data_IF_037609312000
#
_entry.id   IF_037609312000
#
_cell.length_a   1.000
_cell.length_b   1.000
_cell.length_c   1.000
_cell.angle_alpha   90.00
_cell.angle_beta   90.00
_cell.angle_gamma   90.00
#
_symmetry.space_group_name_H-M   'P 1'
#
loop_
_entity.id
_entity.type
_entity.pdbx_description
1 polymer ?
#
# COMPACT_ATOMS: atom_id res chain seq x y z
N UNK A 1 -0.65 11.96 -3.80
CA UNK A 1 -0.81 10.87 -2.73
C UNK A 1 -1.81 10.14 -3.52
N UNK A 2 -1.85 8.69 -3.69
CA UNK A 2 -2.60 7.35 -4.76
C UNK A 2 -2.63 6.45 -3.44
N UNK A 3 -3.71 5.49 -3.88
CA UNK A 3 -3.67 4.38 -3.29
C UNK A 3 -3.22 3.18 -4.48
N UNK A 4 -2.71 2.05 -4.10
CA UNK A 4 -3.20 0.74 -4.48
C UNK A 4 -4.18 0.22 -4.49
N UNK A 5 -4.82 -0.21 -5.51
CA UNK A 5 -6.01 -1.14 -4.88
C UNK A 5 -6.21 -2.23 -4.92
N UNK A 6 -4.66 -3.11 -5.13
CA UNK A 6 -4.33 -4.52 -4.99
C UNK A 6 -3.91 -4.62 -3.83
N UNK A 7 -3.40 -3.93 -3.09
CA UNK A 7 -2.92 -4.28 -1.62
C UNK A 7 -3.40 -2.83 -0.08
N UNK A 8 -4.32 -1.92 -1.20
CA UNK A 8 -4.43 -1.13 0.04
C UNK A 8 -3.21 -0.03 0.32
N UNK A 9 -2.05 -0.24 -0.37
CA UNK A 9 -1.24 0.90 0.33
C UNK A 9 -0.98 1.92 -0.09
N UNK A 10 -0.87 2.99 0.62
CA UNK A 10 -0.77 4.42 0.31
C UNK A 10 0.79 4.69 -0.20
N UNK A 11 0.61 5.89 -1.13
CA UNK A 11 1.65 6.27 -2.17
C UNK A 11 1.87 8.03 -1.64
N UNK A 12 2.42 8.07 -0.90
CA UNK A 12 3.06 9.47 -0.55
C UNK A 12 4.22 10.07 -0.81
N UNK A 13 3.98 10.90 -2.12
CA UNK A 13 5.27 11.67 -2.57
C UNK A 13 5.26 13.24 -1.94
N UNK A 14 6.74 13.12 -1.89
CA UNK A 14 7.26 14.56 -0.41
C UNK A 14 7.77 15.72 -1.21
N UNK A 15 8.14 16.43 -0.36
CA UNK A 15 8.74 17.78 -0.81
C UNK A 15 10.22 17.57 -1.10
N UNK A 16 11.03 16.42 -0.08
CA UNK A 16 11.96 16.10 -0.75
C UNK A 16 12.70 15.35 -1.64
N UNK A 17 11.27 15.13 -2.32
CA UNK A 17 11.70 14.12 -3.78
C UNK A 17 11.12 12.63 -3.27
N UNK A 18 11.41 12.33 -2.00
CA UNK A 18 11.20 10.69 -1.71
C UNK A 18 9.54 10.34 -2.29
N UNK A 19 9.51 9.03 -2.84
CA UNK A 19 7.93 8.73 -2.08
C UNK A 19 7.77 7.51 -1.00
N UNK A 20 6.91 7.45 -0.17
CA UNK A 20 7.10 6.58 0.77
C UNK A 20 5.72 5.68 0.76
N UNK A 21 6.04 4.21 1.00
CA UNK A 21 4.34 3.81 1.21
C UNK A 21 4.18 3.25 2.35
N UNK A 22 2.83 3.22 2.64
CA UNK A 22 2.20 3.64 4.29
C UNK A 22 1.33 1.85 4.65
N UNK A 23 1.42 1.64 5.06
CA UNK A 23 -0.19 0.27 5.46
C UNK A 23 0.08 1.53 7.63
N UNK A 24 -1.65 0.76 7.59
CA UNK A 24 -1.62 1.24 8.73
C UNK A 24 -1.46 0.35 9.94
N UNK A 25 -0.93 -0.68 9.54
CA UNK A 25 0.24 -1.61 10.73
C UNK A 25 1.51 -1.05 11.16
N UNK A 26 2.43 -0.24 10.49
CA UNK A 26 3.51 0.35 11.02
C UNK A 26 3.55 1.73 10.89
N UNK A 27 4.12 2.27 11.98
CA UNK A 27 4.09 4.09 12.22
C UNK A 27 5.63 4.56 11.58
N UNK A 28 5.97 3.74 10.90
CA UNK A 28 7.35 4.44 9.86
C UNK A 28 7.02 3.38 8.38
N UNK A 29 7.51 4.43 8.00
CA UNK A 29 7.24 3.88 5.73
C UNK A 29 7.31 2.15 5.48
N UNK A 30 7.09 1.69 5.04
CA UNK A 30 7.10 0.33 4.60
C UNK A 30 8.31 0.03 3.52
N UNK A 31 8.29 1.15 2.76
CA UNK A 31 9.09 1.88 1.70
C UNK A 31 9.27 2.99 1.48
N UNK A 32 10.86 3.50 1.56
CA UNK A 32 10.93 4.82 1.08
C UNK A 32 11.85 4.89 -0.31
N UNK A 33 11.54 4.97 -1.10
CA UNK A 33 12.23 5.74 -2.29
C UNK A 33 12.53 7.33 -2.38
N UNK A 34 14.42 7.37 -2.94
CA UNK A 34 14.32 8.57 -3.49
C UNK A 34 14.20 8.31 -4.94
N UNK A 35 13.00 9.20 -5.23
CA UNK A 35 12.45 9.26 -6.96
C UNK A 35 13.14 10.13 -7.45
N UNK A 36 12.77 11.67 -7.16
CA UNK A 36 12.85 13.09 -7.89
C UNK A 36 14.19 13.73 -6.92
N UNK A 37 15.05 14.60 -7.75
CA UNK A 37 15.81 15.42 -7.07
C UNK A 37 14.93 16.78 -6.83
N UNK A 38 13.95 17.11 -6.96
CA UNK A 38 12.93 17.61 -6.28
C UNK A 38 11.48 17.63 -5.98
N UNK A 39 10.42 18.35 -5.59
CA UNK A 39 8.97 18.02 -4.92
C UNK A 39 8.45 16.66 -5.77
N UNK A 40 8.13 15.71 -5.54
CA UNK A 40 7.24 14.88 -6.45
C UNK A 40 5.90 15.58 -6.38
N UNK A 41 5.51 15.90 -7.88
CA UNK A 41 4.12 16.66 -7.83
C UNK A 41 3.20 15.17 -8.14
N UNK A 42 3.46 14.54 -8.62
CA UNK A 42 2.75 13.37 -8.84
C UNK A 42 3.02 11.96 -8.84
N UNK A 43 1.77 11.22 -8.47
CA UNK A 43 2.31 9.47 -8.20
C UNK A 43 1.14 9.18 -8.59
N UNK A 44 1.35 7.99 -9.60
CA UNK A 44 0.43 6.99 -10.30
C UNK A 44 0.17 5.37 -10.19
N UNK A 45 -0.49 4.73 -9.71
CA UNK A 45 -0.33 3.42 -10.25
C UNK A 45 -1.13 2.58 -11.53
N UNK A 46 -0.19 1.18 -12.10
CA UNK A 46 -0.95 0.79 -12.61
C UNK A 46 -1.99 -0.46 -12.40
N UNK A 47 -3.15 -0.24 -12.34
CA UNK A 47 -4.65 -0.88 -12.25
C UNK A 47 -3.99 -2.39 -13.18
N UNK A 48 -3.40 -2.29 -14.51
CA UNK A 48 -3.20 -3.24 -15.44
C UNK A 48 -2.56 -4.41 -15.08
N UNK A 49 -1.27 -4.65 -14.87
CA UNK A 49 -0.03 -5.49 -14.05
C UNK A 49 -0.61 -6.44 -13.12
N UNK A 50 -1.55 -5.76 -12.12
CA UNK A 50 -1.60 -6.34 -10.84
C UNK A 50 -1.10 -4.87 -10.26
N UNK A 51 -0.82 -4.15 -10.61
CA UNK A 51 0.05 -2.82 -10.01
C UNK A 51 1.20 -2.93 -9.77
N UNK A 52 1.96 -3.82 -10.38
CA UNK A 52 3.99 -3.93 -10.54
C UNK A 52 4.14 -2.90 -10.58
N UNK A 53 3.37 -1.55 -11.34
CA UNK A 53 4.44 -0.22 -12.06
C UNK A 53 3.84 0.87 -11.37
N UNK A 54 4.40 1.99 -10.96
CA UNK A 54 4.20 3.22 -10.57
C UNK A 54 4.84 3.85 -11.80
N UNK A 55 3.90 5.04 -11.56
CA UNK A 55 4.64 6.34 -12.18
C UNK A 55 4.87 7.41 -11.16
N UNK A 56 6.03 8.37 -11.27
CA UNK A 56 6.20 9.31 -10.34
C UNK A 56 6.78 10.67 -11.27
N UNK A 57 6.13 11.51 -10.73
CA UNK A 57 6.66 13.14 -11.45
C UNK A 57 7.01 14.10 -10.94
N UNK A 58 7.89 14.62 -11.10
CA UNK A 58 8.80 15.22 -10.10
C UNK A 58 9.14 17.26 -10.75
N UNK A 59 9.62 17.72 -9.75
CA UNK A 59 9.40 19.46 -10.38
C UNK A 59 10.18 19.60 -10.97
N UNK A 60 11.54 18.28 -10.76
CA UNK A 60 12.62 18.48 -11.99
C UNK A 60 12.35 18.57 -13.00
N UNK A 61 11.27 18.18 -13.78
CA UNK A 61 10.62 17.82 -14.95
C UNK A 61 10.91 16.55 -15.53
N UNK A 62 11.16 15.47 -14.53
CA UNK A 62 10.85 13.96 -15.00
C UNK A 62 10.49 13.27 -14.52
N UNK A 63 10.00 12.42 -15.52
CA UNK A 63 8.48 11.52 -14.88
C UNK A 63 9.56 9.61 -14.98
N UNK A 64 9.24 9.03 -13.90
CA UNK A 64 10.35 7.98 -13.93
C UNK A 64 9.07 6.80 -13.66
N UNK A 65 9.39 5.67 -14.09
CA UNK A 65 8.56 4.61 -13.99
C UNK A 65 9.49 3.59 -13.26
N UNK A 66 8.53 2.49 -11.79
CA UNK A 66 9.35 1.83 -11.12
C UNK A 66 8.31 0.24 -11.27
N UNK A 67 9.29 -0.25 -10.78
CA UNK A 67 9.05 -2.10 -10.42
C UNK A 67 8.25 -1.31 -9.03
N UNK A 68 7.56 -2.33 -8.36
CA UNK A 68 6.71 -2.72 -7.13
C UNK A 68 7.94 -3.59 -6.58
N UNK A 69 7.92 -4.39 -7.22
CA UNK A 69 8.71 -5.95 -6.64
C UNK A 69 10.13 -5.67 -6.95
N UNK A 70 10.70 -4.81 -7.42
CA UNK A 70 12.17 -4.54 -7.53
C UNK A 70 12.44 -2.66 -6.97
N UNK A 71 12.37 -2.31 -6.07
CA UNK A 71 12.99 -0.62 -5.88
C UNK A 71 14.44 -0.56 -6.22
N UNK A 72 15.65 -1.26 -7.10
CA UNK A 72 16.73 -1.01 -7.28
C UNK A 72 17.20 -0.22 -8.62
N UNK A 73 15.70 0.10 -9.17
CA UNK A 73 16.28 0.97 -9.76
C UNK A 73 15.09 1.31 -10.58
N UNK A 74 14.65 2.80 -11.99
CA UNK A 74 14.23 3.13 -12.60
C UNK A 74 14.35 2.01 -13.58
N UNK A 75 12.78 1.83 -14.00
CA UNK A 75 12.32 1.12 -15.50
C UNK A 75 12.49 1.87 -16.61
N UNK A 76 12.35 3.22 -16.46
CA UNK A 76 12.07 4.03 -17.60
C UNK A 76 12.42 5.23 -16.85
N UNK A 77 13.19 6.37 -17.78
CA UNK A 77 13.24 8.01 -16.90
C UNK A 77 13.04 8.67 -18.24
N UNK A 78 12.42 10.05 -18.73
CA UNK A 78 12.34 10.96 -19.74
C UNK A 78 11.87 11.59 -18.44
N UNK A 79 12.51 13.40 -19.34
CA UNK A 79 12.26 14.73 -19.32
C UNK A 79 10.87 14.74 -20.02
N UNK A 80 9.73 15.53 -19.36
CA UNK A 80 8.90 16.57 -19.76
C UNK A 80 8.56 17.76 -20.25
N UNK A 81 8.02 18.34 -21.79
CA UNK A 81 8.12 19.67 -22.15
C UNK A 81 7.60 20.39 -21.09
N UNK A 82 8.04 21.61 -20.58
CA UNK A 82 7.87 22.88 -20.04
C UNK A 82 7.96 22.30 -18.66
N UNK A 83 9.44 22.04 -18.07
CA UNK A 83 9.84 22.15 -16.89
C UNK A 83 9.76 23.38 -16.04
N UNK A 84 8.81 23.02 -14.99
CA UNK A 84 8.38 24.51 -14.16
C UNK A 84 7.14 24.48 -13.75
N UNK A 85 6.14 23.40 -14.91
CA UNK A 85 4.65 23.28 -15.10
C UNK A 85 4.52 22.14 -13.36
N UNK A 86 3.55 21.98 -12.71
CA UNK A 86 2.92 21.12 -12.69
C UNK A 86 2.68 20.39 -13.69
N UNK A 87 3.23 18.79 -13.08
CA UNK A 87 2.79 17.87 -13.74
C UNK A 87 2.37 16.81 -13.14
N UNK A 88 1.30 15.54 -13.70
CA UNK A 88 -0.04 15.20 -13.54
C UNK A 88 0.26 13.87 -14.04
N UNK A 89 0.14 12.98 -13.57
CA UNK A 89 0.17 11.59 -13.68
C UNK A 89 -1.31 11.05 -13.72
N UNK A 90 -1.61 10.21 -14.46
CA UNK A 90 -2.83 9.16 -14.05
C UNK A 90 -2.78 8.17 -15.24
N UNK A 91 -2.93 6.65 -14.45
CA UNK A 91 -2.82 5.45 -15.31
C UNK A 91 -4.29 4.93 -16.07
N UNK A 92 -4.66 4.56 -16.93
CA UNK A 92 -5.37 3.66 -17.35
C UNK A 92 -5.77 2.12 -16.97
N UNK A 93 -6.60 1.97 -17.33
CA UNK A 93 -7.43 0.32 -16.92
C UNK A 93 -6.64 -0.31 -17.57
N UNK A 94 -6.33 -0.21 -18.91
CA UNK A 94 -5.15 -0.70 -19.81
C UNK A 94 -3.76 -0.39 -19.93
N UNK A 95 -3.40 -0.09 -18.81
CA UNK A 95 -2.00 0.00 -18.70
C UNK A 95 -1.13 1.63 -19.81
N UNK A 96 -2.23 2.11 -20.08
CA UNK A 96 -1.88 3.54 -21.12
C UNK A 96 -1.79 4.84 -19.65
N UNK A 97 -0.38 5.41 -19.56
CA UNK A 97 -0.32 6.14 -18.71
C UNK A 97 -0.52 7.20 -19.37
N UNK A 98 -0.94 8.38 -18.65
CA UNK A 98 -1.48 9.68 -19.27
C UNK A 98 -0.37 10.45 -18.51
N UNK A 99 0.26 11.85 -19.04
CA UNK A 99 1.10 12.99 -18.77
C UNK A 99 0.56 14.09 -18.51
N UNK A 100 -0.49 15.16 -17.72
CA UNK A 100 -0.36 16.00 -18.20
C UNK A 100 0.74 17.47 -17.62
N UNK A 101 0.68 18.46 -18.82
CA UNK A 101 2.03 18.91 -18.45
C UNK A 101 1.93 20.09 -19.45
N UNK A 102 1.85 21.55 -19.32
CA UNK A 102 2.41 22.60 -20.11
C UNK A 102 1.33 22.71 -21.24
N UNK A 103 0.30 22.67 -20.90
CA UNK A 103 -1.08 23.10 -21.76
C UNK A 103 -1.35 21.34 -22.48
N UNK A 104 -0.78 20.61 -22.43
CA UNK A 104 -0.52 19.38 -23.42
C UNK A 104 -1.09 18.15 -22.45
N UNK A 105 -1.46 17.32 -23.13
CA UNK A 105 -1.95 15.89 -22.48
C UNK A 105 -0.78 14.81 -23.48
N UNK A 106 0.42 14.50 -22.84
CA UNK A 106 0.81 13.06 -23.57
C UNK A 106 -0.03 11.48 -22.92
N UNK A 107 0.14 10.65 -23.97
CA UNK A 107 -0.47 9.31 -23.54
C UNK A 107 0.50 8.60 -24.21
N UNK A 108 1.34 7.89 -23.28
CA UNK A 108 2.11 6.73 -23.38
C UNK A 108 1.33 5.12 -23.36
N UNK A 109 2.29 4.14 -23.90
CA UNK A 109 1.40 2.44 -24.48
C UNK A 109 2.36 2.19 -23.47
N UNK A 110 1.58 0.79 -22.58
CA UNK A 110 2.41 0.21 -21.53
C UNK A 110 3.57 -0.47 -21.78
N UNK A 111 3.53 -1.05 -23.39
CA UNK A 111 4.50 -1.82 -23.70
C UNK A 111 5.69 -1.00 -24.09
N UNK A 112 6.06 0.10 -24.27
CA UNK A 112 6.66 0.87 -24.45
C UNK A 112 7.63 1.35 -22.83
N UNK A 113 5.98 2.11 -22.06
CA UNK A 113 6.77 1.83 -20.43
C UNK A 113 7.16 0.82 -19.47
N UNK A 114 6.93 0.12 -20.12
CA UNK A 114 7.24 -1.39 -19.21
C UNK A 114 8.49 -2.02 -19.42
N UNK A 115 8.79 -1.92 -20.62
CA UNK A 115 10.04 -2.05 -20.83
C UNK A 115 11.18 -1.71 -20.84
N UNK A 116 12.04 -1.79 -19.97
CA UNK A 116 12.96 -1.55 -19.11
C UNK A 116 14.41 -0.80 -19.98
N UNK A 117 14.73 0.69 -20.04
CA UNK A 117 15.51 1.12 -20.71
C UNK A 117 16.52 2.00 -19.89
N UNK A 118 17.20 2.32 -19.81
CA UNK A 118 18.51 2.89 -18.50
C UNK A 118 19.07 4.17 -19.43
N UNK A 119 18.33 4.73 -20.23
CA UNK A 119 18.33 6.02 -21.02
C UNK A 119 17.11 7.12 -20.68
N UNK A 120 17.78 8.26 -20.87
CA UNK A 120 17.11 9.47 -20.68
C UNK A 120 16.24 10.08 -22.07
N UNK A 121 15.51 9.02 -22.33
CA UNK A 121 14.91 9.62 -23.76
C UNK A 121 13.55 9.18 -23.70
N UNK A 122 12.44 10.37 -23.67
CA UNK A 122 11.05 10.25 -24.53
C UNK A 122 10.56 9.05 -25.19
N UNK A 123 10.20 8.03 -24.25
CA UNK A 123 9.17 6.90 -25.09
C UNK A 123 8.07 7.44 -26.27
N UNK A 124 7.74 6.25 -26.86
CA UNK A 124 7.12 6.48 -28.08
C UNK A 124 5.93 7.46 -27.57
N UNK A 125 5.29 8.06 -28.31
CA UNK A 125 4.10 8.53 -27.58
C UNK A 125 2.75 8.20 -28.80
N UNK A 126 1.57 7.51 -27.31
CA UNK A 126 0.24 6.71 -28.00
C UNK A 126 -0.24 7.91 -28.89
N UNK A 127 -0.51 9.13 -28.55
CA UNK A 127 -1.48 10.38 -28.59
C UNK A 127 -0.79 11.65 -27.68
N UNK A 128 -0.47 12.38 -28.55
CA UNK A 128 -0.49 14.10 -27.84
C UNK A 128 -1.95 14.90 -28.09
N UNK A 129 -2.63 15.53 -26.95
CA UNK A 129 -3.68 16.56 -27.38
C UNK A 129 -3.02 17.99 -26.56
N UNK A 130 -2.96 18.71 -27.57
CA UNK A 130 -2.77 20.68 -26.80
C UNK A 130 -4.43 20.55 -26.54
N UNK A 131 -4.26 21.38 -25.34
CA UNK A 131 -5.66 21.74 -25.12
C UNK A 131 -6.12 23.25 -25.61
N UNK A 132 -5.20 23.45 -26.43
CA UNK A 132 -5.69 24.84 -27.24
C UNK A 132 -6.92 24.83 -28.45
N UNK A 133 -7.88 24.35 -27.48
CA UNK A 133 -9.19 23.84 -28.76
C UNK A 133 -10.00 25.51 -28.58
N UNK A 134 -9.64 26.49 -28.29
CA UNK A 134 -10.61 27.62 -28.26
C UNK A 134 -9.27 29.19 -28.29
N UNK A 135 -9.70 29.87 -28.89
CA UNK A 135 -8.82 31.27 -29.15
C UNK A 135 -8.63 31.89 -27.96
N UNK A 136 -8.26 31.77 -26.77
CA UNK A 136 -8.01 32.05 -25.75
C UNK A 136 -6.44 31.99 -25.18
N UNK A 137 -5.51 33.29 -24.57
CA UNK A 137 -4.28 33.41 -24.21
C UNK A 137 -3.97 32.02 -23.66
N UNK A 138 -2.66 31.56 -24.13
CA UNK A 138 -2.06 30.18 -23.92
C UNK A 138 -1.55 30.31 -22.51
N UNK A 139 -1.13 31.28 -21.73
CA UNK A 139 0.24 31.55 -20.33
C UNK A 139 -0.73 31.65 -19.59
N UNK A 140 -2.56 30.88 -19.44
CA UNK A 140 -2.85 31.32 -18.34
C UNK A 140 -3.62 29.92 -17.77
N UNK A 141 -3.47 28.83 -18.44
CA UNK A 141 -4.06 27.58 -17.95
C UNK A 141 -2.87 26.18 -17.43
N UNK A 142 -2.58 26.08 -16.10
CA UNK A 142 -2.12 24.88 -15.41
C UNK A 142 -3.08 23.94 -15.61
N UNK A 143 -3.02 22.39 -16.39
CA UNK A 143 -3.98 21.44 -16.04
C UNK A 143 -3.63 20.90 -14.53
N UNK A 144 -4.91 20.19 -14.05
CA UNK A 144 -5.65 20.28 -12.33
C UNK A 144 -6.22 18.89 -12.29
N UNK A 145 -6.52 18.18 -13.21
CA UNK A 145 -6.12 16.50 -13.22
C UNK A 145 -6.12 16.00 -14.28
N UNK A 146 -5.23 15.27 -15.48
CA UNK A 146 -5.86 13.76 -16.14
C UNK A 146 -6.92 12.69 -15.06
N UNK A 147 -8.23 12.17 -15.44
CA UNK A 147 -8.54 10.81 -15.07
C UNK A 147 -9.18 10.23 -16.23
N UNK A 148 -8.36 8.77 -16.41
CA UNK A 148 -9.69 7.99 -17.06
C UNK A 148 -10.97 7.67 -16.58
N UNK A 149 -11.68 7.91 -17.33
CA UNK A 149 -12.77 6.68 -16.83
C UNK A 149 -12.79 5.63 -16.80
N UNK A 150 -13.43 4.85 -15.75
CA UNK A 150 -13.18 3.35 -15.96
C UNK A 150 -14.40 2.86 -17.04
N UNK A 151 -13.74 1.34 -17.41
CA UNK A 151 -14.59 1.09 -18.57
C UNK A 151 -15.15 1.67 -19.70
N UNK A 152 -14.51 3.08 -20.45
CA UNK A 152 -14.58 4.00 -21.09
C UNK A 152 -13.42 4.35 -21.84
N UNK A 153 -13.32 4.27 -23.14
CA UNK A 153 -11.62 5.17 -23.74
C UNK A 153 -12.27 6.50 -23.92
N UNK A 154 -12.07 7.28 -22.32
CA UNK A 154 -12.47 8.92 -22.16
C UNK A 154 -11.17 8.89 -21.26
N UNK A 155 -10.50 9.69 -21.72
CA UNK A 155 -9.95 10.94 -20.52
C UNK A 155 -10.23 12.17 -20.42
N UNK A 156 -10.91 12.29 -18.92
CA UNK A 156 -11.64 13.79 -18.67
C UNK A 156 -10.06 14.68 -17.77
N UNK A 157 -10.06 15.73 -18.53
CA UNK A 157 -8.82 16.82 -18.13
C UNK A 157 -9.65 17.80 -17.27
N UNK A 158 -9.44 18.13 -16.05
CA UNK A 158 -9.54 19.21 -15.27
C UNK A 158 -8.37 19.86 -15.54
N UNK A 159 -9.27 21.47 -15.85
CA UNK A 159 -8.27 22.43 -16.07
C UNK A 159 -8.99 24.10 -15.29
N UNK A 160 -8.33 25.07 -15.53
CA UNK A 160 -8.70 26.73 -14.71
C UNK A 160 -10.40 26.97 -15.28
N UNK A 161 -10.57 26.34 -16.57
CA UNK A 161 -11.95 26.96 -17.33
C UNK A 161 -12.86 25.83 -17.20
N UNK A 162 -13.21 24.64 -16.16
CA UNK A 162 -13.58 23.74 -16.00
C UNK A 162 -13.28 22.42 -16.45
N UNK A 163 -14.07 21.40 -17.12
CA UNK A 163 -13.36 20.05 -17.06
C UNK A 163 -13.79 19.92 -19.25
N UNK A 164 -12.81 19.37 -19.58
CA UNK A 164 -12.70 18.68 -21.03
C UNK A 164 -12.33 17.31 -21.33
N UNK A 165 -13.37 16.71 -22.05
CA UNK A 165 -12.54 15.10 -22.10
C UNK A 165 -12.65 15.02 -23.59
N UNK A 166 -11.39 14.03 -23.78
CA UNK A 166 -11.21 13.52 -25.31
C UNK A 166 -11.18 11.86 -25.45
N UNK A 167 -11.26 11.51 -26.37
CA UNK A 167 -11.46 10.45 -27.11
C UNK A 167 -9.69 9.97 -26.87
N UNK A 168 -9.68 8.49 -25.89
CA UNK A 168 -8.06 7.62 -25.64
C UNK A 168 -8.54 6.06 -25.99
N UNK A 169 -8.41 5.84 -27.56
CA UNK A 169 -9.07 4.38 -27.72
C UNK A 169 -8.23 3.40 -27.03
N UNK A 170 -8.28 2.17 -26.85
CA UNK A 170 -7.78 0.90 -25.87
C UNK A 170 -7.51 1.54 -24.26
N UNK A 171 -8.39 2.13 -23.56
CA UNK A 171 -7.93 2.95 -22.72
C UNK A 171 -8.41 2.28 -21.49
N UNK A 172 -10.30 1.94 -21.67
CA UNK A 172 -10.85 1.49 -20.64
C UNK A 172 -10.77 0.19 -20.96
N UNK A 173 -11.29 -0.97 -20.06
CA UNK A 173 -11.26 -2.15 -20.03
C UNK A 173 -12.86 -2.54 -20.49
N UNK A 174 -12.94 -3.09 -21.77
CA UNK A 174 -14.32 -3.10 -22.00
C UNK A 174 -14.88 -4.52 -21.26
N UNK A 175 -14.21 -5.11 -20.74
CA UNK A 175 -14.80 -6.85 -20.20
C UNK A 175 -15.23 -6.18 -18.52
N UNK A 176 -16.45 -5.65 -17.78
CA UNK A 176 -16.57 -5.55 -16.17
C UNK A 176 -16.81 -6.43 -15.88
N UNK A 177 -16.60 -6.86 -14.24
CA UNK A 177 -16.87 -7.82 -14.11
C UNK A 177 -18.42 -7.54 -13.22
N UNK A 178 -19.71 -7.44 -13.54
CA UNK A 178 -20.70 -7.09 -12.78
C UNK A 178 -20.61 -7.34 -11.48
N UNK A 179 -20.38 -8.68 -11.00
CA UNK A 179 -20.45 -8.85 -9.69
C UNK A 179 -19.43 -7.85 -8.60
N UNK A 180 -18.69 -7.04 -8.92
CA UNK A 180 -17.44 -6.50 -8.28
C UNK A 180 -18.29 -4.75 -8.89
N UNK A 181 -17.94 -4.20 -10.26
CA UNK A 181 -18.21 -2.94 -10.68
C UNK A 181 -19.12 -3.12 -12.13
N UNK A 182 -20.32 -2.76 -11.79
CA UNK A 182 -21.09 -2.79 -12.46
C UNK A 182 -21.73 -1.34 -13.26
N UNK A 183 -21.16 -1.17 -14.51
CA UNK A 183 -21.33 0.42 -14.61
C UNK A 183 -23.16 0.95 -14.85
N UNK A 184 -23.90 -0.05 -15.29
CA UNK A 184 -25.25 -0.56 -15.35
C UNK A 184 -26.07 -0.73 -14.41
N UNK A 185 -25.82 -0.34 -13.18
CA UNK A 185 -26.00 -0.90 -11.76
C UNK A 185 -27.39 -0.53 -11.37
N UNK A 186 -28.61 -1.51 -11.21
CA UNK A 186 -30.18 -1.21 -10.74
C UNK A 186 -29.84 -0.86 -9.29
N UNK A 187 -30.95 0.08 -8.94
CA UNK A 187 -31.03 0.82 -7.73
C UNK A 187 -31.08 -0.69 -6.24
N UNK A 188 -31.42 -1.85 -7.01
CA UNK A 188 -31.89 -3.00 -6.28
C UNK A 188 -30.13 -4.03 -6.07
N UNK A 189 -29.58 -3.88 -7.26
CA UNK A 189 -28.29 -4.43 -7.11
C UNK A 189 -27.08 -3.55 -6.39
N UNK A 190 -27.23 -1.97 -6.46
CA UNK A 190 -26.08 -1.46 -5.93
C UNK A 190 -26.59 -1.77 -4.21
N UNK A 191 -27.87 -1.53 -3.70
CA UNK A 191 -27.72 -1.89 -2.04
C UNK A 191 -27.69 -3.17 -1.77
N UNK A 192 -27.53 -4.77 -2.32
CA UNK A 192 -27.19 -5.84 -2.56
C UNK A 192 -25.53 -5.64 -2.46
N UNK A 193 -25.36 -5.14 -3.25
CA UNK A 193 -23.06 -4.80 -3.13
C UNK A 193 -23.43 -3.87 -2.20
N UNK A 194 -23.47 -2.59 -1.82
CA UNK A 194 -23.47 -1.84 -0.56
C UNK A 194 -23.13 -3.02 0.60
N UNK A 195 -24.28 -3.69 0.95
CA UNK A 195 -24.77 -4.34 2.46
C UNK A 195 -23.08 -5.50 2.03
N UNK A 196 -23.15 -5.77 1.04
CA UNK A 196 -22.06 -7.21 0.84
C UNK A 196 -20.90 -6.26 0.80
N UNK A 197 -20.49 -5.96 0.09
CA UNK A 197 -18.85 -4.66 0.72
C UNK A 197 -18.72 -4.03 2.08
N UNK A 198 -19.78 -4.26 3.12
CA UNK A 198 -19.99 -3.92 4.42
C UNK A 198 -19.59 -5.09 5.09
N UNK A 199 -19.73 -6.67 4.69
CA UNK A 199 -20.05 -7.98 5.50
C UNK A 199 -18.99 -8.34 4.83
N UNK A 200 -18.15 -7.85 3.67
CA UNK A 200 -16.98 -8.19 3.20
C UNK A 200 -15.57 -7.60 3.60
N UNK A 201 -16.48 -6.58 4.90
CA UNK A 201 -15.17 -5.56 4.99
C UNK A 201 -13.85 -6.07 5.68
N UNK A 202 -12.73 -5.88 4.74
CA UNK A 202 -11.53 -6.23 5.29
C UNK A 202 -10.87 -5.42 5.94
N UNK A 203 -10.22 -6.22 7.25
CA UNK A 203 -9.90 -5.02 8.79
C UNK A 203 -8.60 -4.45 8.12
N UNK A 204 -8.57 -3.30 8.95
CA UNK A 204 -6.80 -2.88 8.02
C UNK A 204 -5.60 -3.37 8.06
N UNK A 205 -5.34 -4.18 9.56
CA UNK A 205 -4.26 -5.22 9.75
C UNK A 205 -4.27 -5.89 9.17
N UNK A 206 -4.77 -6.46 7.99
CA UNK A 206 -4.56 -7.08 6.69
C UNK A 206 -3.78 -6.70 5.39
N UNK A 207 -3.42 -4.78 5.40
CA UNK A 207 -3.33 -3.87 4.60
C UNK A 207 -1.60 -4.23 4.90
N UNK A 208 -0.76 -4.93 3.55
CA UNK A 208 0.45 -5.08 3.71
C UNK A 208 0.87 -4.89 2.32
N UNK A 209 2.70 -5.17 2.38
CA UNK A 209 3.03 -5.06 1.02
C UNK A 209 2.39 -5.96 0.16
N UNK A 210 2.44 -7.34 0.62
CA UNK A 210 2.28 -8.57 -0.34
C UNK A 210 0.83 -9.05 0.27
N UNK A 211 -0.07 -9.36 -0.08
CA UNK A 211 -1.46 -9.32 -0.19
C UNK A 211 -1.81 -11.08 0.02
N UNK A 212 -0.79 -11.85 -0.89
CA UNK A 212 -0.57 -13.28 -0.95
C UNK A 212 -0.34 -13.99 0.22
N UNK A 213 0.09 -12.79 1.70
CA UNK A 213 0.77 -13.63 2.84
C UNK A 213 -0.43 -14.33 3.84
N UNK A 214 -1.81 -13.80 3.64
CA UNK A 214 -2.70 -14.78 3.89
C UNK A 214 -2.58 -16.36 4.22
N UNK A 215 -2.72 -16.84 5.27
CA UNK A 215 -2.48 -18.42 5.12
C UNK A 215 -1.07 -19.05 4.54
N UNK A 216 0.40 -17.96 4.55
CA UNK A 216 1.81 -18.32 4.60
C UNK A 216 2.21 -18.63 6.25
N UNK A 217 3.27 -19.41 6.23
CA UNK A 217 3.87 -19.56 7.83
C UNK A 217 4.40 -18.13 7.80
N UNK A 218 4.61 -17.78 8.97
CA UNK A 218 5.71 -16.64 9.21
C UNK A 218 6.79 -17.46 9.19
N UNK A 219 7.76 -15.84 8.30
CA UNK A 219 8.81 -16.25 8.71
C UNK A 219 9.81 -16.93 9.99
N UNK A 220 10.43 -17.45 10.55
CA UNK A 220 10.91 -18.20 11.70
C UNK A 220 12.07 -16.69 12.41
N UNK A 221 12.00 -16.04 13.14
CA UNK A 221 12.12 -15.18 13.64
C UNK A 221 13.83 -15.07 13.47
N UNK A 222 14.26 -14.04 13.19
CA UNK A 222 15.68 -13.69 12.76
C UNK A 222 16.08 -13.76 14.01
N UNK A 223 15.65 -13.28 15.38
CA UNK A 223 16.62 -13.43 16.25
C UNK A 223 17.02 -14.74 16.75
N UNK A 224 18.38 -14.63 16.89
CA UNK A 224 18.99 -15.81 17.56
C UNK A 224 19.37 -15.53 18.48
N UNK A 225 18.90 -16.39 19.69
CA UNK A 225 19.93 -16.24 21.63
C UNK A 225 21.20 -16.48 21.35
N UNK A 226 21.67 -16.10 22.20
CA UNK A 226 22.94 -16.46 22.53
C UNK A 226 24.10 -17.67 21.97
N UNK A 227 23.11 -18.53 22.09
CA UNK A 227 23.24 -20.16 22.06
C UNK A 227 23.42 -20.66 20.67
N UNK A 228 23.46 -19.34 19.74
CA UNK A 228 22.85 -20.23 18.39
C UNK A 228 21.60 -20.46 17.46
N UNK A 229 20.73 -21.09 18.96
CA UNK A 229 19.47 -21.32 18.86
C UNK A 229 18.33 -20.62 18.64
N UNK A 230 17.72 -20.34 17.35
CA UNK A 230 16.55 -19.96 17.14
C UNK A 230 15.67 -19.33 18.19
N UNK A 231 15.28 -18.00 18.65
CA UNK A 231 14.86 -17.71 19.86
C UNK A 231 13.08 -18.45 19.88
N UNK A 232 12.99 -19.10 21.28
CA UNK A 232 12.24 -19.96 21.36
C UNK A 232 11.56 -18.85 21.33
N UNK A 233 9.74 -18.45 20.70
CA UNK A 233 8.63 -17.87 20.95
C UNK A 233 8.00 -17.58 21.91
N UNK A 234 8.11 -18.99 22.72
CA UNK A 234 7.08 -18.83 23.81
C UNK A 234 8.87 -18.41 24.39
N UNK A 235 8.44 -17.65 25.64
CA UNK A 235 9.63 -17.04 26.90
C UNK A 235 9.38 -18.19 27.66
N UNK A 236 10.08 -18.56 29.03
CA UNK A 236 10.80 -19.77 29.38
C UNK A 236 9.13 -20.21 30.34
N UNK A 237 8.67 -18.41 31.00
CA UNK A 237 7.83 -18.28 31.64
C UNK A 237 5.85 -19.25 30.89
N UNK A 238 5.91 -19.41 29.70
CA UNK A 238 4.84 -19.50 29.03
C UNK A 238 5.47 -21.43 28.81
N UNK A 239 6.02 -21.92 28.34
CA UNK A 239 6.63 -22.73 27.93
C UNK A 239 5.93 -24.04 29.15
N UNK A 240 5.09 -25.33 28.63
CA UNK A 240 4.53 -25.92 29.54
C UNK A 240 5.92 -26.65 30.67
N UNK A 241 5.73 -27.33 31.36
CA UNK A 241 6.45 -28.21 32.21
C UNK A 241 7.57 -28.63 31.79
N UNK A 242 7.38 -29.84 31.00
CA UNK A 242 8.10 -30.96 30.14
C UNK A 242 9.25 -30.02 28.53
N UNK A 243 8.39 -28.54 28.48
CA UNK A 243 9.48 -27.73 27.30
C UNK A 243 10.39 -26.91 28.39
N UNK A 244 10.14 -26.49 29.78
CA UNK A 244 10.99 -26.29 30.87
C UNK A 244 12.29 -26.99 31.11
N UNK A 245 11.66 -28.08 31.31
CA UNK A 245 12.73 -29.26 31.62
C UNK A 245 13.54 -29.69 30.34
N UNK A 246 13.12 -29.82 29.53
CA UNK A 246 14.18 -29.94 28.47
C UNK A 246 15.11 -28.69 27.66
N UNK A 247 14.63 -28.03 28.45
CA UNK A 247 16.05 -26.30 28.55
C UNK A 247 16.62 -26.33 29.95
N UNK A 248 16.15 -26.65 31.38
CA UNK A 248 16.90 -27.01 32.12
C UNK A 248 18.16 -27.91 31.71
N UNK A 249 17.80 -29.06 30.96
CA UNK A 249 19.07 -30.38 31.11
C UNK A 249 18.52 -31.53 31.88
N UNK A 250 17.48 -31.34 32.86
CA UNK A 250 16.97 -32.33 33.52
C UNK A 250 15.88 -33.34 33.12
N UNK A 251 15.93 -33.69 31.60
CA UNK A 251 15.09 -34.71 30.88
C UNK A 251 15.87 -36.32 30.46
N UNK A 252 15.32 -37.04 31.48
CA UNK A 252 15.89 -38.15 31.09
C UNK A 252 14.94 -38.76 29.74
N UNK A 253 15.55 -38.87 28.75
CA UNK A 253 14.97 -39.08 27.39
C UNK A 253 14.46 -40.58 27.01
N UNK A 254 13.53 -41.05 28.12
CA UNK A 254 13.47 -42.62 27.56
C UNK A 254 11.75 -42.58 28.31
N UNK A 255 10.81 -41.68 28.06
CA UNK A 255 9.10 -41.62 28.25
C UNK A 255 8.70 -40.88 27.47
N UNK A 256 7.94 -41.20 25.98
CA UNK A 256 7.32 -40.36 25.32
C UNK A 256 5.61 -40.21 26.00
N UNK A 257 5.37 -39.09 25.88
CA UNK A 257 3.65 -38.58 26.71
C UNK A 257 2.43 -39.42 26.17
N UNK A 258 2.44 -39.83 24.71
CA UNK A 258 1.29 -39.79 24.45
C UNK A 258 0.03 -40.98 24.43
N UNK A 259 0.56 -41.21 25.74
CA UNK A 259 -0.16 -42.48 26.02
C UNK A 259 -1.31 -42.45 27.53
N UNK A 260 -0.85 -41.05 28.27
CA UNK A 260 -1.57 -40.85 29.40
C UNK A 260 -2.49 -39.85 29.54
N UNK A 261 -3.60 -39.27 28.47
CA UNK A 261 -4.26 -38.74 28.90
C UNK A 261 -5.76 -38.93 28.39
N UNK A 262 -6.33 -40.12 28.88
CA UNK A 262 -7.84 -40.66 29.11
C UNK A 262 -7.78 -40.47 30.29
N UNK A 263 -9.46 -40.57 30.68
CA UNK A 263 -9.79 -41.16 32.60
C UNK A 263 -9.13 -40.31 33.59
N UNK A 264 -9.84 -39.25 33.84
CA UNK A 264 -9.94 -38.99 35.56
C UNK A 264 -11.50 -37.46 35.16
N UNK A 265 -12.08 -37.80 35.84
CA UNK A 265 -13.31 -36.68 36.03
C UNK A 265 -13.94 -37.03 37.59
N UNK A 266 -14.25 -35.65 38.27
CA UNK A 266 -15.19 -35.50 39.34
C UNK A 266 -14.95 -35.48 40.65
N UNK A 267 -15.35 -34.18 41.50
CA UNK A 267 -15.99 -34.54 42.95
C UNK A 267 -14.79 -34.85 43.59
N UNK A 268 -15.70 -34.79 44.90
CA UNK A 268 -16.44 -33.72 46.00
C UNK A 268 -15.40 -33.40 47.15
N UNK A 269 -15.23 -32.53 48.11
CA UNK A 269 -16.26 -30.73 48.21
C UNK A 269 -15.87 -30.35 49.46
N UNK A 270 -15.81 -28.79 49.61
CA UNK A 270 -16.08 -28.38 51.01
C UNK A 270 -14.94 -28.51 51.82
N UNK A 271 -14.20 -27.53 52.98
CA UNK A 271 -14.83 -26.16 53.67
C UNK A 271 -13.72 -26.31 54.83
N UNK A 272 -13.52 -25.33 55.37
CA UNK A 272 -13.78 -23.85 55.35
C UNK A 272 -12.90 -22.60 56.23
N UNK A 273 -12.47 -21.40 55.83
CA UNK A 273 -12.22 -20.72 57.11
C UNK A 273 -11.98 -18.86 56.92
N UNK A 274 -12.06 -18.64 57.86
CA UNK A 274 -11.99 -17.09 57.64
C UNK A 274 -11.89 -16.06 58.57
N UNK A 275 -10.88 -15.58 58.31
CA UNK A 275 -10.08 -14.39 58.86
C UNK A 275 -10.30 -12.92 58.08
N UNK A 276 -10.81 -11.37 57.72
CA UNK A 276 -10.96 -9.95 57.61
C UNK A 276 -10.48 -9.59 58.56
N UNK A 277 -8.72 -8.81 58.59
CA UNK A 277 -8.67 -7.09 59.20
C UNK A 277 -8.34 -6.71 57.33
N UNK A 278 -8.61 -5.57 57.66
CA UNK A 278 -8.09 -4.35 57.31
C UNK A 278 -6.71 -3.57 57.25
N UNK A 279 -6.05 -3.08 56.24
CA UNK A 279 -5.77 -1.63 56.81
C UNK A 279 -5.49 -1.05 55.03
N UNK A 280 -5.57 0.18 54.80
CA UNK A 280 -5.38 1.37 54.07
C UNK A 280 -4.21 1.24 53.11
N UNK A 281 -3.95 1.30 52.07
CA UNK A 281 -2.58 2.30 51.08
C UNK A 281 -3.47 3.28 50.96
N UNK A 282 -2.14 4.30 50.93
CA UNK A 282 -1.96 5.69 51.17
C UNK A 282 -1.29 6.44 49.95
N UNK A 283 -1.21 7.27 49.65
CA UNK A 283 -0.40 7.91 48.16
C UNK A 283 0.56 7.95 48.25
N UNK A 284 0.72 8.56 47.23
CA UNK A 284 2.53 8.20 46.21
C UNK A 284 2.61 8.53 44.63
N UNK A 285 1.64 9.63 44.12
CA UNK A 285 1.84 10.27 43.06
C UNK A 285 2.99 11.72 42.99
N UNK A 286 4.30 10.81 42.29
CA UNK A 286 5.12 11.53 42.17
C UNK A 286 5.55 11.74 40.66
N UNK A 287 5.61 13.26 40.49
CA UNK A 287 5.38 13.53 39.20
C UNK A 287 7.08 14.22 38.97
N UNK A 288 8.24 13.36 37.85
CA UNK A 288 9.30 13.90 38.17
C UNK A 288 9.38 14.72 37.25
N UNK A 289 9.86 16.07 37.29
CA UNK A 289 9.66 17.67 36.44
C UNK A 289 11.15 17.36 35.68
N UNK A 290 11.75 16.94 34.29
CA UNK A 290 12.77 17.16 33.81
C UNK A 290 12.98 19.19 33.51
N UNK A 291 14.34 19.46 34.34
CA UNK A 291 14.79 20.39 33.78
C UNK A 291 15.77 19.85 32.80
N UNK A 292 15.87 21.23 31.66
CA UNK A 292 17.03 21.84 30.82
C UNK A 292 17.68 22.90 31.67
N UNK A 293 18.85 22.91 31.00
CA UNK A 293 20.06 23.44 31.70
C UNK A 293 20.60 23.71 29.65
#
# INVERSE_FOLDING_TARGET
MTQNLHNAVIHLGHQNGCVTLWTPNLPYPAVQLLAHLGPVSSVSVDPSSGERYIATAGKDGTVKVWDCRNWKGTLREWSVRGSGSETELDWSQRGLLSVASGGSVNVYSPSTIHQQFNGHVQPSLYLTRPISSRPLPISSRPLTSPRFTPFQDVLTIGHNAGISSILVPGSGEPNFDSSEADPFESRKARREREVKGLLDKIPPDLITLDPEFVGTFAEPSKLVTSDGKPAAETPYARLPRFGRLRLSGEVDTSEDPDSADELAGGKDGEGSGIDEEKFFIDGGCEKRRIKSE
#
